data_IF_765031585864
#
_entry.id   IF_765031585864
#
_cell.length_a   1.000
_cell.length_b   1.000
_cell.length_c   1.000
_cell.angle_alpha   90.00
_cell.angle_beta   90.00
_cell.angle_gamma   90.00
#
_symmetry.space_group_name_H-M   'P 1'
#
loop_
_entity.id
_entity.type
_entity.pdbx_description
1 polymer ?
#
# COMPACT_ATOMS: atom_id res chain seq x y z
N UNK A 1 -35.23 -22.23 -26.98
CA UNK A 1 -35.13 -20.68 -27.20
C UNK A 1 -35.16 -20.39 -26.13
N UNK A 2 -33.81 -20.04 -25.63
CA UNK A 2 -33.79 -19.18 -24.46
C UNK A 2 -33.75 -17.46 -24.15
N UNK A 3 -35.38 -17.01 -23.61
CA UNK A 3 -35.21 -15.68 -23.60
C UNK A 3 -34.08 -14.96 -22.87
N UNK A 4 -33.61 -14.53 -23.52
CA UNK A 4 -32.76 -13.38 -23.12
C UNK A 4 -33.48 -12.43 -22.24
N UNK A 5 -32.87 -11.62 -20.74
CA UNK A 5 -33.37 -10.33 -20.29
C UNK A 5 -32.77 -9.14 -21.15
N UNK A 6 -33.71 -8.11 -21.39
CA UNK A 6 -33.33 -6.84 -21.64
C UNK A 6 -32.29 -6.11 -20.95
N UNK A 7 -31.31 -5.39 -21.76
CA UNK A 7 -30.23 -4.28 -20.71
C UNK A 7 -30.95 -3.40 -20.14
N UNK A 8 -30.51 -3.28 -18.76
CA UNK A 8 -30.56 -1.99 -17.62
C UNK A 8 -29.45 -1.26 -17.72
N UNK A 9 -29.36 -0.30 -17.68
CA UNK A 9 -28.36 1.02 -16.87
C UNK A 9 -28.17 0.66 -15.70
N UNK A 10 -26.81 0.37 -15.13
CA UNK A 10 -26.65 0.11 -13.68
C UNK A 10 -25.87 1.33 -13.66
N UNK A 11 -25.75 1.83 -12.10
CA UNK A 11 -24.53 2.49 -11.55
C UNK A 11 -24.21 1.87 -10.86
N UNK A 12 -22.60 2.19 -10.30
CA UNK A 12 -22.13 0.96 -9.03
C UNK A 12 -21.08 2.45 -8.55
N UNK A 13 -21.03 2.12 -7.32
CA UNK A 13 -19.95 2.56 -6.89
C UNK A 13 -18.28 2.44 -6.94
N UNK A 14 -18.17 2.32 -8.05
CA UNK A 14 -16.71 1.95 -8.43
C UNK A 14 -15.99 3.33 -9.18
N UNK A 15 -14.88 3.64 -8.83
CA UNK A 15 -13.99 4.83 -9.43
C UNK A 15 -13.37 4.01 -10.26
N UNK A 16 -13.51 4.20 -11.75
CA UNK A 16 -12.01 4.15 -12.34
C UNK A 16 -11.10 4.95 -12.23
N UNK A 17 -9.73 3.91 -11.45
CA UNK A 17 -8.51 4.38 -11.74
C UNK A 17 -8.00 4.89 -13.02
N UNK A 18 -7.93 6.12 -13.84
CA UNK A 18 -7.24 6.45 -15.04
C UNK A 18 -5.68 6.09 -14.76
N UNK A 19 -4.98 4.97 -15.06
CA UNK A 19 -3.61 5.02 -14.88
C UNK A 19 -2.98 5.21 -16.46
N UNK A 20 -2.00 5.81 -16.60
CA UNK A 20 -1.38 5.94 -17.59
C UNK A 20 -0.97 5.07 -18.52
N UNK A 21 -0.90 4.88 -19.70
CA UNK A 21 -0.80 3.41 -20.90
C UNK A 21 0.70 2.48 -20.41
N UNK A 22 1.48 3.15 -19.89
CA UNK A 22 2.81 2.79 -19.74
C UNK A 22 3.04 2.29 -18.31
N UNK A 23 2.31 2.32 -17.45
CA UNK A 23 2.25 1.81 -15.83
C UNK A 23 3.32 0.27 -15.77
N UNK A 24 4.66 0.44 -16.16
CA UNK A 24 5.43 -0.75 -15.72
C UNK A 24 6.09 -0.34 -14.39
N UNK A 25 5.74 -1.15 -13.36
CA UNK A 25 6.24 -1.10 -12.20
C UNK A 25 7.90 -2.10 -11.80
N UNK A 26 8.59 -1.96 -11.34
CA UNK A 26 9.39 -2.87 -11.02
C UNK A 26 9.86 -3.24 -9.54
N UNK A 27 9.65 -4.14 -9.25
CA UNK A 27 9.53 -4.87 -7.98
C UNK A 27 11.21 -5.80 -7.68
N UNK A 28 11.28 -5.30 -6.01
CA UNK A 28 12.53 -5.81 -5.65
C UNK A 28 12.77 -5.81 -4.26
N UNK A 29 13.31 -6.90 -4.18
CA UNK A 29 13.68 -7.81 -2.53
C UNK A 29 14.11 -6.95 -1.86
N UNK A 30 14.19 -6.59 -0.70
CA UNK A 30 14.92 -6.34 0.20
C UNK A 30 14.94 -6.95 1.51
N UNK A 31 16.24 -7.21 1.66
CA UNK A 31 16.79 -8.01 2.65
C UNK A 31 17.94 -7.13 3.38
N UNK A 32 17.48 -7.69 4.64
CA UNK A 32 18.56 -6.62 6.09
C UNK A 32 19.28 -7.73 6.85
N UNK A 33 20.76 -7.07 6.54
CA UNK A 33 21.48 -8.14 7.79
C UNK A 33 22.54 -6.85 8.64
N UNK A 34 22.09 -6.85 9.84
CA UNK A 34 21.61 -8.01 10.91
C UNK A 34 19.82 -7.68 10.28
N UNK A 35 19.04 -8.85 10.91
CA UNK A 35 17.54 -8.80 10.35
C UNK A 35 16.78 -7.69 11.42
N UNK A 36 16.42 -6.57 10.22
CA UNK A 36 15.70 -6.09 11.08
C UNK A 36 13.95 -6.06 11.25
N UNK A 37 13.60 -6.29 12.46
CA UNK A 37 12.39 -6.60 12.78
C UNK A 37 10.88 -5.05 12.35
N UNK A 38 11.57 -3.95 12.86
CA UNK A 38 10.74 -2.77 12.67
C UNK A 38 10.66 -1.98 11.10
N UNK A 39 9.63 -2.45 10.47
CA UNK A 39 8.93 -2.19 9.64
C UNK A 39 9.06 -0.48 9.15
N UNK A 40 8.36 0.26 10.83
CA UNK A 40 8.94 1.39 10.63
C UNK A 40 10.63 1.97 10.48
N UNK A 41 11.23 1.58 10.58
CA UNK A 41 13.16 1.59 10.53
C UNK A 41 13.10 1.57 8.84
N UNK A 42 12.77 0.54 8.40
CA UNK A 42 12.98 -0.06 7.00
C UNK A 42 11.95 1.21 6.06
N UNK A 43 10.44 1.39 6.64
CA UNK A 43 10.20 2.43 5.95
C UNK A 43 10.56 4.08 6.08
N UNK A 44 11.53 4.76 7.04
CA UNK A 44 11.82 5.22 7.02
C UNK A 44 13.62 5.57 6.22
N UNK A 45 14.36 4.07 6.06
CA UNK A 45 14.98 4.57 5.06
C UNK A 45 15.03 4.63 3.64
N UNK A 46 13.69 3.78 3.13
CA UNK A 46 13.23 3.54 1.57
C UNK A 46 12.05 5.07 1.32
N UNK A 47 12.04 5.71 2.15
CA UNK A 47 11.32 6.88 1.99
C UNK A 47 10.08 6.93 1.08
N UNK A 48 9.92 7.44 -0.13
CA UNK A 48 9.47 7.63 -1.18
C UNK A 48 8.97 6.42 -1.89
N UNK A 49 9.55 5.05 -2.01
CA UNK A 49 9.17 4.38 -2.62
C UNK A 49 7.97 3.25 -1.80
N UNK A 50 7.50 2.46 -2.54
CA UNK A 50 5.49 1.82 -2.43
C UNK A 50 6.73 0.46 -1.59
N UNK A 51 6.48 0.31 -0.20
CA UNK A 51 7.39 -0.61 0.84
C UNK A 51 6.48 -1.34 1.36
N UNK A 52 6.61 -2.67 1.61
CA UNK A 52 5.63 -3.72 2.31
C UNK A 52 6.28 -4.04 3.31
N UNK A 53 7.67 -4.16 3.75
CA UNK A 53 8.21 -4.93 4.91
C UNK A 53 8.98 -5.63 4.06
N UNK A 54 9.17 -5.91 2.88
CA UNK A 54 9.66 -7.27 2.39
C UNK A 54 10.23 -7.31 0.85
N UNK A 55 9.33 -6.32 -0.08
CA UNK A 55 8.99 -6.25 -1.84
C UNK A 55 8.82 -4.32 -1.23
N UNK A 56 9.78 -3.81 -2.07
CA UNK A 56 9.80 -2.66 -2.86
C UNK A 56 9.47 -2.26 -3.89
N UNK A 57 8.73 -1.43 -4.45
CA UNK A 57 8.05 -1.03 -6.26
C UNK A 57 8.37 0.46 -6.12
N UNK A 58 9.22 0.19 -7.22
CA UNK A 58 9.40 1.56 -8.09
C UNK A 58 8.80 1.21 -9.26
N UNK A 59 8.51 2.80 -9.46
CA UNK A 59 8.49 3.14 -11.10
C UNK A 59 9.36 3.60 -12.09
N UNK A 60 10.73 3.07 -11.47
CA UNK A 60 11.69 3.49 -12.38
C UNK A 60 12.41 2.13 -12.01
N UNK A 61 13.28 1.63 -13.13
CA UNK A 61 14.05 0.43 -13.03
C UNK A 61 15.68 1.17 -12.62
N UNK A 62 16.16 0.12 -11.51
CA UNK A 62 17.56 1.06 -10.89
C UNK A 62 18.78 0.54 -11.89
N UNK A 63 19.39 1.00 -11.82
CA UNK A 63 20.43 1.01 -12.63
C UNK A 63 21.54 -0.94 -12.83
N UNK A 64 21.44 -0.88 -11.96
CA UNK A 64 21.77 -2.22 -11.25
C UNK A 64 20.76 -3.67 -10.22
N UNK A 65 20.53 -4.23 -10.90
CA UNK A 65 19.68 -5.58 -10.53
C UNK A 65 20.32 -5.42 -9.34
N UNK A 66 21.01 -5.38 -8.71
CA UNK A 66 21.29 -5.38 -7.11
C UNK A 66 21.90 -4.28 -6.72
N UNK A 67 21.37 -3.71 -5.64
CA UNK A 67 21.90 -2.82 -5.24
C UNK A 67 22.15 -3.03 -3.29
N UNK A 68 23.55 -2.57 -2.96
CA UNK A 68 23.86 -2.67 -1.56
C UNK A 68 24.10 -1.28 -0.82
N UNK A 69 23.17 -1.07 0.10
CA UNK A 69 23.51 0.33 1.19
C UNK A 69 23.93 -0.42 2.58
N UNK A 70 25.03 0.25 2.81
CA UNK A 70 25.53 0.38 4.24
C UNK A 70 25.05 1.46 5.14
N UNK A 71 24.06 1.22 6.27
CA UNK A 71 23.60 2.44 6.88
C UNK A 71 24.08 2.03 8.54
N UNK A 72 24.47 2.69 9.36
CA UNK A 72 24.86 3.07 10.35
C UNK A 72 23.49 3.13 11.25
N UNK A 73 23.10 2.50 12.23
CA UNK A 73 22.14 2.31 12.76
C UNK A 73 22.24 3.46 14.02
N UNK A 74 21.82 4.41 14.24
CA UNK A 74 21.72 5.17 15.40
C UNK A 74 21.28 5.28 16.72
N UNK A 75 20.90 4.27 17.08
CA UNK A 75 20.51 3.83 18.47
C UNK A 75 21.93 3.05 19.07
N UNK A 76 22.36 1.93 17.84
CA UNK A 76 23.97 0.82 19.07
C UNK A 76 24.96 1.47 17.78
N UNK A 77 25.03 2.33 16.84
CA UNK A 77 26.57 2.49 15.72
C UNK A 77 26.18 1.29 15.21
N UNK A 78 25.60 0.38 14.94
CA UNK A 78 25.77 -1.11 13.88
C UNK A 78 25.66 -0.98 12.83
N UNK A 79 26.61 -1.69 12.00
CA UNK A 79 26.24 -1.35 10.50
C UNK A 79 25.95 -2.23 10.04
N UNK A 80 24.13 -1.77 9.71
CA UNK A 80 23.31 -2.38 9.21
C UNK A 80 23.58 -2.80 6.97
N UNK A 81 23.28 -3.70 6.76
CA UNK A 81 23.46 -3.85 5.24
C UNK A 81 21.76 -4.27 4.86
N UNK A 82 21.63 -3.04 4.11
CA UNK A 82 20.63 -3.80 3.18
C UNK A 82 20.66 -3.51 1.61
N UNK A 83 20.24 -4.86 1.62
CA UNK A 83 20.31 -5.82 -0.21
C UNK A 83 19.21 -5.27 -0.84
N UNK A 84 19.20 -4.70 -1.95
CA UNK A 84 18.03 -4.46 -2.95
C UNK A 84 18.40 -5.12 -4.29
N UNK A 85 17.64 -6.29 -4.34
CA UNK A 85 17.52 -7.09 -5.32
C UNK A 85 16.34 -7.26 -6.76
N UNK A 86 16.63 -7.01 -8.11
CA UNK A 86 15.37 -6.89 -8.90
C UNK A 86 14.92 -8.54 -8.74
N UNK A 87 13.74 -8.34 -8.58
CA UNK A 87 12.85 -9.72 -9.03
C UNK A 87 12.05 -9.40 -10.23
N UNK A 88 11.45 -8.88 -10.13
CA UNK A 88 10.48 -8.54 -12.16
C UNK A 88 9.55 -6.79 -12.20
N UNK A 89 9.34 -7.31 -13.42
CA UNK A 89 8.25 -6.33 -13.75
C UNK A 89 7.06 -6.57 -13.38
N UNK A 90 6.38 -5.77 -12.95
CA UNK A 90 4.85 -5.99 -12.51
C UNK A 90 3.83 -4.99 -13.64
N UNK A 91 3.55 -6.08 -14.51
CA UNK A 91 2.25 -5.64 -15.46
C UNK A 91 1.10 -5.47 -14.89
N UNK A 92 0.33 -5.06 -16.15
CA UNK A 92 -1.35 -4.37 -15.62
C UNK A 92 -2.41 -5.57 -15.48
N UNK A 93 -2.63 -6.08 -14.60
CA UNK A 93 -3.35 -7.33 -13.83
C UNK A 93 -2.76 -8.34 -13.22
N UNK A 94 -1.42 -7.81 -12.99
CA UNK A 94 -0.70 -8.83 -11.59
C UNK A 94 -1.36 -8.64 -10.10
N UNK A 95 -1.35 -9.12 -9.59
CA UNK A 95 -1.81 -9.41 -8.10
C UNK A 95 -0.93 -8.42 -7.09
N UNK A 96 0.59 -7.84 -7.96
CA UNK A 96 1.75 -6.85 -7.63
C UNK A 96 0.95 -5.67 -7.24
N UNK A 97 0.05 -5.11 -8.41
CA UNK A 97 -0.57 -4.05 -8.54
C UNK A 97 -1.90 -3.79 -7.80
N UNK A 98 -2.44 -5.18 -7.20
CA UNK A 98 -4.04 -4.88 -6.14
C UNK A 98 -3.01 -4.67 -5.29
N UNK A 99 -1.61 -5.33 -4.68
CA UNK A 99 -1.04 -4.70 -2.90
C UNK A 99 -0.82 -3.87 -2.94
N UNK A 100 0.12 -3.01 -4.63
CA UNK A 100 0.55 -1.43 -4.46
C UNK A 100 -0.87 -0.70 -4.46
N UNK A 101 -1.77 -0.93 -4.75
CA UNK A 101 -3.52 -0.17 -4.63
C UNK A 101 -3.66 -0.04 -3.29
N UNK A 102 -3.69 -1.38 -2.42
CA UNK A 102 -4.07 -1.06 -1.01
C UNK A 102 -2.91 -0.57 -0.43
N UNK A 103 -1.78 -0.29 -0.38
CA UNK A 103 -0.92 0.46 0.19
C UNK A 103 -0.80 1.81 0.09
N UNK A 104 -0.85 2.36 -1.45
CA UNK A 104 -1.38 3.36 -1.80
C UNK A 104 -2.90 4.03 -0.66
N UNK A 105 -3.69 3.07 -1.24
CA UNK A 105 -5.50 3.84 -0.58
C UNK A 105 -4.95 3.63 0.42
N UNK A 106 -4.25 2.81 1.76
CA UNK A 106 -4.05 2.75 3.18
C UNK A 106 -3.82 4.13 3.31
N UNK A 107 -2.26 4.69 2.59
CA UNK A 107 -1.64 6.38 3.02
C UNK A 107 -2.66 6.93 2.31
N UNK A 108 -3.31 6.97 1.21
CA UNK A 108 -4.47 8.59 1.12
C UNK A 108 -5.48 8.92 1.92
N UNK A 109 -5.97 7.51 2.90
CA UNK A 109 -7.08 7.13 3.64
C UNK A 109 -6.55 7.77 4.86
N UNK A 110 -5.43 7.53 5.17
CA UNK A 110 -4.87 7.76 6.30
C UNK A 110 -4.12 9.28 6.34
N UNK A 111 -4.25 10.14 5.01
CA UNK A 111 -4.17 11.65 4.95
C UNK A 111 -5.44 12.31 5.32
N UNK A 112 -6.55 11.53 4.92
CA UNK A 112 -7.95 12.01 5.41
C UNK A 112 -8.01 12.08 6.71
N UNK A 113 -7.31 12.08 7.98
CA UNK A 113 -7.52 11.94 9.42
C UNK A 113 -8.21 10.43 9.67
N UNK A 114 -8.96 9.58 8.55
CA UNK A 114 -9.87 8.45 9.09
C UNK A 114 -8.93 7.59 9.36
N UNK A 115 -9.68 7.12 10.88
CA UNK A 115 -9.18 6.40 11.60
C UNK A 115 -9.27 4.83 11.56
N UNK A 116 -8.04 3.95 10.98
CA UNK A 116 -8.58 2.34 10.56
C UNK A 116 -8.61 1.64 12.14
N UNK A 117 -10.01 1.24 12.00
CA UNK A 117 -10.31 -0.29 12.57
C UNK A 117 -10.22 -1.12 12.20
N UNK A 118 -9.27 -1.93 12.33
CA UNK A 118 -9.42 -3.55 11.13
C UNK A 118 -9.37 -3.17 9.53
N UNK A 119 -10.12 -3.38 8.66
CA UNK A 119 -10.27 -3.47 7.70
C UNK A 119 -10.89 -2.40 7.44
N UNK A 120 -11.67 -1.43 7.95
CA UNK A 120 -12.78 -0.23 7.70
C UNK A 120 -11.65 0.99 8.20
N UNK A 121 -12.25 2.35 7.68
CA UNK A 121 -11.65 3.31 8.04
C UNK A 121 -13.13 4.40 8.82
N UNK A 122 -12.87 4.97 9.69
CA UNK A 122 -14.08 5.74 10.10
C UNK A 122 -13.54 7.00 10.46
N UNK A 123 -14.48 8.05 10.51
CA UNK A 123 -14.11 9.38 10.52
C UNK A 123 -14.30 9.75 12.45
N UNK A 124 -13.26 10.28 12.82
CA UNK A 124 -13.49 10.68 14.32
C UNK A 124 -14.24 11.88 14.51
N UNK A 125 -14.42 12.58 13.26
CA UNK A 125 -14.71 14.02 13.75
C UNK A 125 -16.15 13.43 13.12
N UNK A 126 -16.90 12.99 12.43
CA UNK A 126 -18.06 13.06 11.87
C UNK A 126 -18.92 12.09 13.00
N UNK A 127 -18.32 11.97 14.54
CA UNK A 127 -18.87 11.56 15.26
C UNK A 127 -20.43 11.55 16.10
N UNK A 128 -21.26 10.95 15.33
CA UNK A 128 -22.55 11.16 15.69
C UNK A 128 -23.26 10.73 17.08
N UNK A 129 -23.42 12.23 18.50
CA UNK A 129 -24.15 11.57 19.63
C UNK A 129 -25.23 11.57 19.55
N UNK A 130 -25.51 10.16 19.69
CA UNK A 130 -27.07 9.64 20.16
C UNK A 130 -26.94 10.12 21.81
N UNK A 131 -27.68 10.92 21.87
CA UNK A 131 -28.48 11.00 23.23
C UNK A 131 -29.08 10.00 23.39
N UNK A 132 -28.84 9.25 24.81
CA UNK A 132 -30.45 8.27 25.00
C UNK A 132 -29.41 7.28 24.87
N UNK A 133 -28.84 6.06 25.32
CA UNK A 133 -29.17 4.95 25.99
C UNK A 133 -29.02 3.56 25.22
N UNK A 134 -28.41 3.35 24.07
CA UNK A 134 -28.50 2.46 23.35
C UNK A 134 -27.03 2.87 22.57
N UNK A 135 -26.07 2.19 22.92
CA UNK A 135 -25.27 1.76 22.33
C UNK A 135 -25.62 1.20 20.75
N UNK A 136 -25.63 2.03 19.37
CA UNK A 136 -25.35 1.34 18.39
C UNK A 136 -24.24 1.46 17.21
N UNK A 137 -23.14 0.93 16.91
CA UNK A 137 -22.83 1.00 15.40
C UNK A 137 -22.19 2.33 14.91
N UNK A 138 -20.85 1.57 14.64
CA UNK A 138 -20.07 3.19 14.13
C UNK A 138 -20.48 2.87 12.50
N UNK A 139 -21.13 3.53 11.77
CA UNK A 139 -21.51 3.57 10.49
C UNK A 139 -19.80 3.18 9.69
N UNK A 140 -20.11 2.32 8.53
CA UNK A 140 -19.03 2.13 7.83
C UNK A 140 -19.58 2.83 6.29
N UNK A 141 -18.84 3.31 5.85
CA UNK A 141 -18.32 4.50 4.29
C UNK A 141 -18.35 2.90 3.14
#
# INVERSE_FOLDING_TARGET
>A
MWLRGQPIKLTANFFPITTYTDWSLYQYRVDFNPEEESINIKRGLLGAYIFDGTMLFSRKKFQCDTVEFKSKRNTDGEIVIMTIKFTAVVEKGDYACIQIFNILMRRSLGHLNLTQVGRNYYDTEAKISTDSNIILGITTI
#
